data_IF_990311868939
#
_entry.id   IF_990311868939
#
_cell.length_a   1.000
_cell.length_b   1.000
_cell.length_c   1.000
_cell.angle_alpha   90.00
_cell.angle_beta   90.00
_cell.angle_gamma   90.00
#
_symmetry.space_group_name_H-M   'P 1'
#
loop_
_entity.id
_entity.type
_entity.pdbx_description
1 polymer ?
#
# COMPACT_ATOMS: atom_id res chain seq x y z
N UNK A 1 7.01 -5.45 2.09
CA UNK A 1 5.78 -6.06 0.90
C UNK A 1 6.87 -7.56 0.55
N UNK A 2 7.92 -8.09 0.58
CA UNK A 2 8.45 -9.36 0.53
C UNK A 2 7.82 -10.46 1.85
N UNK A 3 7.96 -9.68 3.23
CA UNK A 3 7.27 -10.94 4.24
C UNK A 3 5.57 -11.44 3.91
N UNK A 4 5.12 -10.13 3.66
CA UNK A 4 3.57 -10.70 3.32
C UNK A 4 2.94 -11.73 2.25
N UNK A 5 4.22 -11.56 1.10
CA UNK A 5 3.49 -12.29 -0.40
C UNK A 5 4.24 -13.73 0.38
N UNK A 6 5.07 -13.92 1.30
CA UNK A 6 5.84 -15.20 1.61
C UNK A 6 4.43 -15.75 2.26
N UNK A 7 3.78 -15.22 3.45
CA UNK A 7 3.12 -15.34 4.00
C UNK A 7 1.44 -15.98 3.61
N UNK A 8 1.58 -15.00 2.07
CA UNK A 8 -0.11 -15.40 1.12
C UNK A 8 0.12 -17.18 0.46
N UNK A 9 1.62 -16.99 0.10
CA UNK A 9 2.16 -18.32 -0.66
C UNK A 9 2.12 -19.14 0.75
N UNK A 10 2.03 -19.57 2.07
CA UNK A 10 1.97 -19.81 3.16
C UNK A 10 0.33 -20.40 3.21
N UNK A 11 -0.41 -19.57 2.51
CA UNK A 11 -1.75 -20.02 3.10
C UNK A 11 -2.39 -18.97 3.99
N UNK A 12 -1.20 -18.09 4.72
CA UNK A 12 -1.50 -17.72 6.14
C UNK A 12 -2.07 -16.18 5.56
N UNK A 13 -3.55 -16.10 5.42
CA UNK A 13 -4.49 -14.73 5.03
C UNK A 13 -4.10 -13.68 6.21
N UNK A 14 -4.29 -14.90 7.43
CA UNK A 14 -4.32 -14.00 8.84
C UNK A 14 -3.10 -12.90 8.81
N UNK A 15 -2.24 -13.65 8.43
CA UNK A 15 -0.33 -13.21 8.79
C UNK A 15 -0.15 -12.52 7.85
N UNK A 16 -1.14 -12.55 6.53
CA UNK A 16 -0.66 -11.15 5.73
C UNK A 16 -1.65 -10.51 5.59
N UNK A 17 -2.74 -10.26 6.67
CA UNK A 17 -3.31 -9.21 6.58
C UNK A 17 -2.68 -8.05 7.77
N UNK A 18 -2.12 -8.76 9.25
CA UNK A 18 -1.05 -8.27 10.07
C UNK A 18 -0.22 -7.16 9.31
N UNK A 19 1.05 -7.66 7.82
CA UNK A 19 1.76 -7.10 7.98
C UNK A 19 1.52 -5.85 6.80
N UNK A 20 0.48 -6.16 6.17
CA UNK A 20 0.10 -4.66 5.45
C UNK A 20 -0.79 -4.87 5.25
N UNK A 21 -2.15 -3.93 5.30
CA UNK A 21 -3.53 -3.56 5.57
C UNK A 21 -3.94 -3.26 4.21
N UNK A 22 -2.93 -3.04 3.28
CA UNK A 22 -3.47 -2.83 1.86
C UNK A 22 -2.84 -4.14 1.07
N UNK A 23 -2.74 -5.29 1.87
CA UNK A 23 -2.33 -6.63 0.85
C UNK A 23 -3.81 -7.07 -0.10
N UNK A 24 -4.81 -7.14 0.60
CA UNK A 24 -6.05 -7.06 -0.25
C UNK A 24 -6.53 -6.55 -1.32
N UNK A 25 -5.79 -5.42 -1.82
CA UNK A 25 -6.26 -4.43 -2.65
C UNK A 25 -5.31 -4.77 -3.93
N UNK A 26 -4.19 -5.27 -3.54
CA UNK A 26 -3.64 -6.36 -5.25
C UNK A 26 -4.84 -7.35 -5.90
N UNK A 27 -4.62 -8.41 -4.93
CA UNK A 27 -5.45 -10.02 -5.38
C UNK A 27 -6.89 -8.99 -5.98
N UNK A 28 -7.91 -8.40 -5.08
CA UNK A 28 -8.75 -7.45 -6.35
C UNK A 28 -8.61 -6.74 -7.38
N UNK A 29 -7.25 -6.03 -7.19
CA UNK A 29 -6.97 -5.32 -8.34
C UNK A 29 -7.06 -6.66 -9.63
N UNK A 30 -6.00 -7.67 -9.16
CA UNK A 30 -5.47 -8.63 -9.93
C UNK A 30 -7.31 -9.20 -10.74
N UNK A 31 -7.90 -9.31 -9.92
CA UNK A 31 -9.22 -9.86 -10.18
C UNK A 31 -9.91 -9.27 -11.04
N UNK A 32 -10.13 -7.97 -11.01
CA UNK A 32 -10.82 -7.04 -11.73
C UNK A 32 -10.32 -6.79 -12.66
N UNK A 33 -8.81 -6.92 -13.38
CA UNK A 33 -7.84 -7.16 -14.64
C UNK A 33 -8.22 -8.47 -15.26
N UNK A 34 -8.13 -9.68 -14.30
CA UNK A 34 -8.30 -11.08 -15.20
C UNK A 34 -9.28 -11.00 -15.67
N UNK A 35 -10.83 -10.71 -15.04
CA UNK A 35 -11.84 -10.77 -15.16
C UNK A 35 -12.63 -9.53 -16.29
N UNK A 36 -11.98 -8.76 -16.69
CA UNK A 36 -12.25 -8.02 -17.21
C UNK A 36 -13.37 -7.63 -18.37
N UNK A 37 -13.40 -9.32 -18.89
CA UNK A 37 -14.39 -9.67 -20.08
C UNK A 37 -15.61 -10.05 -19.26
N UNK A 38 -16.18 -10.31 -18.31
CA UNK A 38 -17.44 -9.91 -17.70
C UNK A 38 -17.64 -8.84 -18.02
N UNK A 39 -19.13 -8.17 -18.54
CA UNK A 39 -19.82 -7.01 -18.78
C UNK A 39 -20.25 -6.59 -17.76
N UNK A 40 -20.28 -7.47 -16.07
CA UNK A 40 -20.25 -6.66 -14.94
C UNK A 40 -18.80 -5.66 -14.46
N UNK A 41 -17.72 -6.64 -14.86
CA UNK A 41 -16.11 -6.20 -14.70
C UNK A 41 -15.76 -4.97 -15.37
N UNK A 42 -16.05 -5.01 -16.37
CA UNK A 42 -15.53 -4.30 -17.60
C UNK A 42 -16.56 -2.62 -17.12
N UNK A 43 -17.70 -2.88 -16.43
CA UNK A 43 -18.29 -1.31 -15.97
C UNK A 43 -17.55 -0.93 -14.71
N UNK A 44 -17.31 -2.02 -13.82
CA UNK A 44 -15.95 -1.53 -12.84
C UNK A 44 -15.07 -1.10 -13.23
N UNK A 45 -14.09 -1.49 -14.49
CA UNK A 45 -12.82 -1.05 -14.79
C UNK A 45 -12.48 -0.30 -15.79
N UNK A 46 -13.82 0.45 -16.18
CA UNK A 46 -13.47 1.45 -17.11
C UNK A 46 -14.17 2.91 -16.20
N UNK A 47 -14.94 2.74 -14.53
CA UNK A 47 -14.95 3.48 -14.29
C UNK A 47 -13.77 4.17 -13.29
N UNK A 48 -13.78 5.52 -13.97
CA UNK A 48 -12.91 6.55 -13.19
C UNK A 48 -12.42 6.58 -12.19
N UNK A 49 -13.82 6.71 -11.14
CA UNK A 49 -14.49 6.37 -9.80
C UNK A 49 -13.39 5.79 -9.17
N UNK A 50 -13.67 3.79 -9.57
CA UNK A 50 -12.92 3.00 -8.93
C UNK A 50 -11.52 3.42 -8.80
N UNK A 51 -10.80 3.66 -9.85
CA UNK A 51 -8.96 3.60 -10.01
C UNK A 51 -9.22 4.95 -8.91
N UNK A 52 -9.77 6.28 -8.98
CA UNK A 52 -9.76 7.18 -7.74
C UNK A 52 -9.72 7.10 -6.52
N UNK A 53 -11.25 6.15 -6.53
CA UNK A 53 -11.60 5.55 -4.76
C UNK A 53 -10.17 4.32 -4.28
N UNK A 54 -9.67 3.92 -5.42
CA UNK A 54 -8.38 2.82 -4.75
C UNK A 54 -7.11 3.97 -4.43
N UNK A 55 -6.95 4.75 -5.42
CA UNK A 55 -5.69 6.14 -5.01
C UNK A 55 -6.11 6.70 -3.74
N UNK A 56 -7.00 7.06 -3.47
CA UNK A 56 -7.37 7.46 -2.25
C UNK A 56 -7.74 6.75 -1.28
N UNK A 57 -7.39 5.39 -1.12
CA UNK A 57 -7.62 4.54 -0.05
C UNK A 57 -6.30 3.96 0.26
N UNK A 58 -5.01 4.16 -0.90
CA UNK A 58 -3.91 3.66 -0.33
C UNK A 58 -3.29 5.39 -0.24
N UNK A 59 -3.68 6.11 -0.15
CA UNK A 59 -3.06 7.61 -0.06
C UNK A 59 -3.83 7.79 2.02
N UNK A 60 -5.02 7.80 1.89
CA UNK A 60 -5.34 7.55 2.82
C UNK A 60 -4.69 6.80 4.36
N UNK A 61 -4.79 5.45 4.03
CA UNK A 61 -4.23 4.36 4.86
C UNK A 61 -2.57 4.65 4.84
N UNK A 62 -1.76 4.91 3.93
CA UNK A 62 -0.68 5.81 3.77
C UNK A 62 -0.60 6.89 5.21
N UNK A 63 -1.58 8.06 4.89
CA UNK A 63 -1.30 9.09 5.48
C UNK A 63 -1.77 8.74 7.16
N UNK A 64 -2.74 7.84 7.48
CA UNK A 64 -2.99 7.55 8.85
C UNK A 64 -1.57 6.72 9.37
N UNK A 65 -1.07 5.73 8.50
CA UNK A 65 0.42 4.90 8.85
C UNK A 65 1.49 6.23 9.06
N UNK A 66 1.43 7.36 8.67
CA UNK A 66 2.27 8.19 8.99
C UNK A 66 2.35 9.08 10.00
N UNK A 67 0.78 9.75 10.63
CA UNK A 67 0.27 9.92 11.50
C UNK A 67 0.30 9.50 13.02
N UNK A 68 0.12 7.54 12.30
CA UNK A 68 0.41 7.02 13.75
C UNK A 68 1.77 6.25 14.45
N UNK A 69 2.50 5.98 13.37
CA UNK A 69 4.00 5.53 13.09
C UNK A 69 5.22 6.50 12.87
N UNK A 70 4.91 7.70 12.47
CA UNK A 70 5.88 8.03 12.35
C UNK A 70 6.19 9.53 13.81
N UNK A 71 7.33 9.39 14.63
CA UNK A 71 8.61 9.20 14.46
C UNK A 71 9.50 8.02 14.64
N UNK A 72 8.74 7.33 15.41
CA UNK A 72 9.69 6.51 16.23
C UNK A 72 9.57 4.68 15.87
N UNK A 73 8.82 4.29 14.65
CA UNK A 73 8.10 3.06 14.60
C UNK A 73 8.24 2.87 13.19
N UNK A 74 9.43 1.74 12.97
CA UNK A 74 9.82 1.39 11.87
C UNK A 74 8.55 0.46 11.36
N UNK A 75 7.78 1.24 9.82
CA UNK A 75 9.04 1.37 8.80
C UNK A 75 9.39 2.78 8.48
N UNK A 76 8.94 3.49 9.15
CA UNK A 76 8.96 4.91 9.28
C UNK A 76 10.02 5.71 10.06
N UNK A 77 11.12 4.67 10.21
CA UNK A 77 12.68 5.49 10.75
C UNK A 77 12.85 6.59 10.06
N UNK A 78 13.20 7.92 10.77
CA UNK A 78 13.88 8.88 10.18
C UNK A 78 15.44 9.03 10.44
N UNK A 79 15.75 8.00 8.28
CA UNK A 79 17.13 8.07 8.99
C UNK A 79 17.87 9.64 8.67
N UNK A 80 18.52 9.82 10.00
CA UNK A 80 19.47 11.39 10.25
C UNK A 80 20.44 11.49 9.44
N UNK A 81 21.17 10.10 9.04
CA UNK A 81 22.44 9.91 8.17
C UNK A 81 22.21 10.08 6.70
N UNK A 82 20.41 9.79 6.32
CA UNK A 82 20.06 10.09 4.94
C UNK A 82 20.90 11.34 4.21
N UNK A 83 20.78 11.67 2.69
CA UNK A 83 21.61 12.37 1.91
C UNK A 83 20.79 13.83 2.29
N UNK A 84 19.15 13.60 2.45
CA UNK A 84 18.40 15.15 2.35
C UNK A 84 18.88 15.12 3.84
N UNK A 85 18.33 14.90 5.07
CA UNK A 85 18.49 15.82 6.47
C UNK A 85 20.40 16.10 6.36
N UNK A 86 21.24 15.33 5.83
CA UNK A 86 22.38 15.70 5.80
C UNK A 86 22.69 17.23 4.74
N UNK A 87 22.49 17.16 4.30
CA UNK A 87 22.39 18.21 2.98
C UNK A 87 21.78 19.49 4.14
N UNK A 88 20.55 19.52 4.00
CA UNK A 88 19.91 20.56 5.50
C UNK A 88 20.47 20.75 6.22
N UNK A 89 21.30 19.98 6.83
CA UNK A 89 22.21 20.26 8.05
C UNK A 89 23.20 20.91 8.12
N UNK A 90 23.36 21.03 6.56
CA UNK A 90 24.97 21.43 6.14
C UNK A 90 24.64 23.02 5.62
N UNK A 91 23.13 23.08 5.50
CA UNK A 91 22.65 24.43 4.45
C UNK A 91 22.73 25.04 6.05
N UNK A 92 21.86 24.75 7.14
CA UNK A 92 21.87 25.94 7.56
C UNK A 92 22.31 25.94 9.37
#
# INVERSE_FOLDING_TARGET
MTRACLHFIDGDILGAFSFHPLFWLVPVLFAVVVFRRRSFVKKIYDSRKFWLGGLLLVLGVYVLRMYMYFPNQVPMDFDAKALIPRVIAHLF
#
